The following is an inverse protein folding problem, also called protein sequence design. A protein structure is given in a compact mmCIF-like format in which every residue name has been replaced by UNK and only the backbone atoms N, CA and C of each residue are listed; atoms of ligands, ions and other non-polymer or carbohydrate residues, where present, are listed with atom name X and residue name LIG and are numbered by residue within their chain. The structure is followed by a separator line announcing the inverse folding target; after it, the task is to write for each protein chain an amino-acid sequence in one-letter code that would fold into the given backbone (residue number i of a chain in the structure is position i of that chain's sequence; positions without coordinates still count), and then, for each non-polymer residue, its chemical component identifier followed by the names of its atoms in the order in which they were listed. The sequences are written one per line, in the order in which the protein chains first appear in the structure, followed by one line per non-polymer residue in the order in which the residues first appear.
data_IF_526992246640
#
_entry.id   IF_526992246640
#
_cell.length_a   1.000
_cell.length_b   1.000
_cell.length_c   1.000
_cell.angle_alpha   90.00
_cell.angle_beta   90.00
_cell.angle_gamma   90.00
#
_symmetry.space_group_name_H-M   'P 1'
#
loop_
_entity.id
_entity.type
_entity.pdbx_description
1 polymer ?
#
# COMPACT_ATOMS: atom_id res chain seq x y z
N UNK A 1 -13.56 -26.02 16.78
CA UNK A 1 -13.32 -25.40 15.69
C UNK A 1 -14.25 -24.14 16.00
N UNK A 2 -13.26 -23.29 17.26
CA UNK A 2 -14.16 -21.81 17.74
C UNK A 2 -13.55 -20.74 17.14
N UNK A 3 -11.85 -21.08 17.49
CA UNK A 3 -10.99 -19.57 17.30
C UNK A 3 -10.86 -18.97 15.72
N UNK A 4 -11.42 -19.46 14.88
CA UNK A 4 -11.02 -18.63 13.49
C UNK A 4 -12.42 -17.67 13.50
N UNK A 5 -13.40 -17.54 14.26
CA UNK A 5 -14.72 -17.01 14.20
C UNK A 5 -14.25 -15.47 14.95
N UNK A 6 -13.94 -15.39 15.94
CA UNK A 6 -13.34 -13.87 16.43
C UNK A 6 -12.79 -13.54 16.13
N UNK A 7 -10.98 -14.19 15.73
CA UNK A 7 -10.16 -12.97 14.80
C UNK A 7 -10.55 -12.44 13.52
N UNK A 8 -11.11 -13.02 12.68
CA UNK A 8 -12.14 -12.63 11.87
C UNK A 8 -13.16 -11.04 11.71
N UNK A 9 -14.01 -11.69 13.08
CA UNK A 9 -14.90 -10.76 13.40
C UNK A 9 -14.23 -9.42 13.57
N UNK A 10 -13.02 -9.54 14.71
CA UNK A 10 -12.17 -8.43 14.87
C UNK A 10 -11.42 -7.73 14.16
N UNK A 11 -11.41 -8.57 13.13
CA UNK A 11 -10.75 -7.71 11.96
C UNK A 11 -11.99 -6.88 10.99
N UNK A 12 -13.12 -7.81 10.89
CA UNK A 12 -14.50 -6.99 10.48
C UNK A 12 -14.71 -5.60 11.32
N UNK A 13 -15.21 -5.43 12.52
CA UNK A 13 -15.18 -4.67 13.26
C UNK A 13 -14.14 -3.84 12.75
N UNK A 14 -12.86 -3.49 13.23
CA UNK A 14 -11.60 -2.76 12.95
C UNK A 14 -11.90 -2.15 11.57
N UNK A 15 -12.40 -2.80 10.68
CA UNK A 15 -12.31 -2.04 9.13
C UNK A 15 -13.96 -1.39 8.96
N UNK A 16 -14.85 -1.77 9.59
CA UNK A 16 -16.37 -1.32 9.85
C UNK A 16 -16.05 0.42 10.40
N UNK A 17 -15.56 -0.03 11.63
CA UNK A 17 -15.86 1.29 12.49
C UNK A 17 -14.25 2.12 12.50
N UNK A 18 -13.38 1.95 10.94
CA UNK A 18 -12.44 3.22 11.24
C UNK A 18 -13.12 4.10 10.86
N UNK A 19 -11.96 5.85 11.12
CA UNK A 19 -11.93 6.29 10.40
C UNK A 19 -11.90 6.66 8.80
N UNK A 20 -11.78 7.38 7.99
CA UNK A 20 -11.36 7.75 6.44
C UNK A 20 -9.79 7.43 6.46
N UNK A 21 -8.85 8.09 7.70
CA UNK A 21 -7.74 8.44 7.80
C UNK A 21 -7.30 6.93 8.13
N UNK A 22 -7.74 6.22 8.92
CA UNK A 22 -7.50 4.93 9.73
C UNK A 22 -7.79 3.86 8.52
N UNK A 23 -8.54 3.93 7.68
CA UNK A 23 -8.64 2.75 6.49
C UNK A 23 -8.11 3.42 5.47
N UNK A 24 -7.62 4.52 4.84
CA UNK A 24 -5.86 4.88 4.85
C UNK A 24 -4.69 4.18 4.74
N UNK A 25 -4.59 4.94 6.13
CA UNK A 25 -3.12 3.80 6.57
C UNK A 25 -2.95 2.42 6.63
N UNK A 26 -3.95 2.12 7.26
CA UNK A 26 -4.28 0.09 6.74
C UNK A 26 -4.30 0.10 5.58
N UNK A 27 -4.62 0.88 4.35
CA UNK A 27 -4.31 -0.13 2.95
C UNK A 27 -2.71 0.26 2.72
N UNK A 28 -1.92 1.93 3.43
CA UNK A 28 -0.95 1.60 3.33
C UNK A 28 0.09 0.86 3.94
N UNK A 29 -0.13 0.34 5.39
CA UNK A 29 0.35 -0.94 6.02
C UNK A 29 0.34 -2.17 4.87
N UNK A 30 -1.37 -2.61 4.22
CA UNK A 30 -1.47 -3.59 3.56
C UNK A 30 0.21 -3.71 2.28
N UNK A 31 -0.08 -2.44 1.94
CA UNK A 31 1.09 -2.31 0.29
C UNK A 31 2.49 -2.56 0.64
N UNK A 32 2.45 -1.83 1.71
CA UNK A 32 3.98 -2.50 2.30
C UNK A 32 4.40 -3.99 2.86
N UNK A 33 2.99 -4.42 3.49
CA UNK A 33 3.40 -6.22 3.31
C UNK A 33 3.01 -6.40 2.37
N UNK A 34 2.17 -6.30 1.33
CA UNK A 34 2.43 -7.41 0.13
C UNK A 34 3.38 -7.29 -0.57
N UNK A 35 3.71 -6.06 -0.55
CA UNK A 35 5.63 -5.73 -1.33
C UNK A 35 6.65 -6.28 -0.80
N UNK A 36 6.70 -6.96 1.07
CA UNK A 36 7.55 -7.87 1.47
C UNK A 36 7.12 -9.14 0.91
N UNK A 37 6.32 -9.47 1.20
CA UNK A 37 5.78 -10.95 0.35
C UNK A 37 5.93 -11.47 -0.55
N UNK A 38 6.09 -10.28 -1.80
CA UNK A 38 5.95 -10.15 -3.36
C UNK A 38 7.25 -10.54 -3.51
N UNK A 39 8.16 -9.44 -2.70
CA UNK A 39 9.79 -9.88 -2.93
C UNK A 39 10.20 -11.09 -2.82
N UNK A 40 9.74 -11.88 -1.19
CA UNK A 40 10.04 -13.09 -0.98
C UNK A 40 9.64 -14.09 -1.75
N UNK A 41 8.33 -14.47 -2.41
CA UNK A 41 7.66 -14.88 -3.29
C UNK A 41 8.88 -14.72 -4.72
N UNK A 42 9.16 -13.92 -5.17
CA UNK A 42 10.22 -13.82 -6.18
C UNK A 42 11.20 -14.91 -6.04
N UNK A 43 11.92 -14.35 -5.12
CA UNK A 43 13.71 -15.45 -4.43
C UNK A 43 13.09 -16.56 -3.88
N UNK A 44 11.90 -17.04 -3.93
CA UNK A 44 11.54 -17.99 -3.32
C UNK A 44 10.86 -19.35 -4.95
N UNK A 45 11.30 -18.24 -5.96
CA UNK A 45 10.26 -18.97 -7.34
C UNK A 45 9.08 -18.78 -7.26
N UNK A 46 8.28 -18.29 -6.72
CA UNK A 46 7.13 -19.01 -6.17
C UNK A 46 6.09 -17.91 -6.85
N UNK A 47 5.81 -17.71 -8.64
CA UNK A 47 5.89 -16.92 -9.27
C UNK A 47 3.87 -16.63 -9.16
N UNK A 48 3.26 -17.80 -8.40
CA UNK A 48 1.72 -16.83 -8.49
C UNK A 48 1.93 -16.21 -7.31
N UNK A 49 2.37 -16.47 -6.13
CA UNK A 49 2.33 -15.67 -4.97
C UNK A 49 2.81 -14.48 -5.07
N UNK A 50 4.01 -13.97 -6.18
CA UNK A 50 4.59 -13.35 -6.16
C UNK A 50 3.45 -12.51 -7.29
N UNK A 51 2.70 -12.81 -8.06
CA UNK A 51 2.03 -11.57 -8.72
C UNK A 51 1.09 -11.61 -8.38
N UNK A 52 0.66 -12.30 -7.50
CA UNK A 52 -0.99 -11.76 -6.54
C UNK A 52 -0.69 -10.88 -5.70
N UNK A 53 0.49 -10.67 -4.72
CA UNK A 53 0.64 -9.70 -4.28
C UNK A 53 1.35 -8.62 -4.35
N UNK A 54 2.08 -8.41 -5.92
CA UNK A 54 2.24 -7.43 -6.59
C UNK A 54 1.12 -6.56 -7.01
N UNK A 55 -0.19 -7.45 -7.32
CA UNK A 55 -1.00 -7.03 -8.51
C UNK A 55 -1.92 -6.41 -7.18
N UNK A 56 -2.13 -6.74 -5.59
CA UNK A 56 -2.57 -6.28 -4.44
C UNK A 56 -1.93 -5.34 -4.32
N UNK A 57 -0.40 -4.75 -4.23
CA UNK A 57 -0.11 -3.63 -4.36
C UNK A 57 0.03 -2.64 -5.04
N UNK A 58 -0.38 -2.98 -6.57
CA UNK A 58 -0.67 -2.04 -7.00
C UNK A 58 -2.49 -1.29 -6.93
N UNK A 59 -3.01 -2.53 -6.55
CA UNK A 59 -4.21 -1.97 -6.58
C UNK A 59 -4.79 -1.18 -5.70
N UNK A 60 -3.48 -0.95 -4.33
CA UNK A 60 -3.50 -0.41 -3.43
C UNK A 60 -3.41 1.22 -3.72
N UNK A 61 -2.67 1.45 -4.54
CA UNK A 61 -1.83 2.58 -5.27
C UNK A 61 -2.89 3.13 -6.57
N UNK A 62 -3.17 2.76 -7.09
CA UNK A 62 -4.59 2.77 -7.75
C UNK A 62 -5.24 3.40 -6.98
N UNK A 63 -6.26 2.92 -6.17
CA UNK A 63 -6.70 3.67 -4.93
C UNK A 63 -6.52 4.83 -4.64
N UNK A 64 -5.06 5.01 -4.43
CA UNK A 64 -4.83 5.96 -3.69
C UNK A 64 -5.12 7.37 -4.82
N UNK A 65 -5.14 6.98 -5.81
CA UNK A 65 -4.66 8.07 -7.16
C UNK A 65 -6.10 8.53 -6.74
N UNK A 66 -7.30 7.00 -6.68
CA UNK A 66 -8.74 7.31 -7.35
C UNK A 66 -9.22 8.20 -6.44
N UNK A 67 -8.68 8.41 -5.10
CA UNK A 67 -9.83 8.56 -3.59
C UNK A 67 -8.87 10.28 -3.47
N UNK A 68 -7.53 10.87 -4.50
CA UNK A 68 -6.86 11.62 -4.41
C UNK A 68 -7.88 12.68 -5.30
N UNK A 69 -8.55 13.89 -3.66
CA UNK A 69 -9.05 15.44 -4.33
C UNK A 69 -8.22 16.01 -4.99
N UNK A 70 -7.38 16.51 -6.78
CA UNK A 70 -6.84 16.99 -6.83
C UNK A 70 -7.37 18.36 -7.56
N UNK A 71 -8.70 18.93 -7.17
CA UNK A 71 -8.74 19.88 -6.80
C UNK A 71 -8.86 20.89 -6.07
N UNK A 72 -8.66 20.19 -4.74
CA UNK A 72 -8.08 20.52 -3.44
C UNK A 72 -6.73 20.46 -3.14
N UNK A 73 -5.88 19.32 -4.13
CA UNK A 73 -4.85 19.50 -3.49
C UNK A 73 -3.60 19.80 -4.20
N UNK A 74 -4.28 20.77 -5.17
CA UNK A 74 -2.94 21.37 -6.47
C UNK A 74 -1.83 20.85 -6.85
N UNK A 75 -0.98 21.21 -6.49
CA UNK A 75 0.31 20.74 -7.08
C UNK A 75 1.10 19.84 -6.85
N UNK A 76 0.61 19.39 -5.03
CA UNK A 76 1.16 19.37 -4.37
C UNK A 76 0.36 17.19 -4.30
N UNK A 77 -0.37 17.29 -4.67
CA UNK A 77 -1.42 16.26 -5.30
C UNK A 77 -1.62 15.63 -6.55
N UNK A 78 -0.65 16.23 -7.50
CA UNK A 78 -0.18 16.31 -8.85
C UNK A 78 1.14 15.35 -8.89
N UNK A 79 1.70 15.73 -7.85
CA UNK A 79 3.03 15.45 -7.19
C UNK A 79 3.34 14.24 -6.96
N UNK A 80 2.26 13.63 -6.04
CA UNK A 80 1.98 12.52 -5.18
C UNK A 80 1.48 11.77 -6.10
N UNK A 81 0.15 12.07 -7.31
CA UNK A 81 0.02 11.11 -8.14
C UNK A 81 1.21 10.61 -9.08
N UNK A 82 1.95 10.97 -8.97
CA UNK A 82 3.75 11.07 -10.05
C UNK A 82 4.36 10.21 -9.38
N UNK A 83 3.82 9.96 -8.22
CA UNK A 83 5.35 9.16 -7.29
C UNK A 83 4.21 7.71 -7.03
N UNK A 84 2.85 8.26 -7.28
CA UNK A 84 1.74 6.36 -6.88
C UNK A 84 2.20 5.38 -8.43
N UNK A 85 2.17 6.72 -9.27
CA UNK A 85 2.05 6.07 -10.58
C UNK A 85 3.50 5.46 -11.10
N UNK A 86 4.92 6.07 -10.44
CA UNK A 86 6.34 5.73 -10.96
C UNK A 86 6.14 4.17 -9.85
N UNK A 87 5.85 4.29 -9.04
CA UNK A 87 5.69 3.03 -7.78
C UNK A 87 5.05 1.76 -8.37
N UNK A 88 3.73 2.18 -9.39
CA UNK A 88 3.01 1.19 -10.09
C UNK A 88 3.81 0.55 -11.56
N UNK A 89 3.97 1.73 -11.89
CA UNK A 89 5.42 0.98 -13.32
C UNK A 89 6.42 0.33 -12.64
N UNK A 90 7.51 0.42 -12.12
CA UNK A 90 8.10 -0.24 -11.09
C UNK A 90 8.11 -1.51 -10.82
N UNK A 91 6.50 -1.59 -10.22
CA UNK A 91 5.88 -2.93 -9.42
C UNK A 91 5.76 -3.86 -10.97
N UNK A 92 5.05 -2.91 -11.99
CA UNK A 92 4.60 -3.67 -13.01
C UNK A 92 6.16 -4.89 -13.79
N UNK A 93 7.43 -3.88 -13.64
CA UNK A 93 8.60 -4.26 -14.42
C UNK A 93 8.89 -5.22 -13.21
N UNK A 94 8.88 -5.48 -11.97
CA UNK A 94 9.20 -5.91 -11.30
C UNK A 94 8.07 -7.85 -11.41
N UNK A 95 7.24 -7.40 -11.71
CA UNK A 95 6.37 -8.78 -12.13
C UNK A 95 6.21 -9.25 -13.66
N UNK A 96 6.90 -8.18 -14.17
CA UNK A 96 7.38 -8.99 -15.83
C UNK A 96 8.44 -10.02 -15.58
N UNK A 97 9.33 -9.45 -15.28
CA UNK A 97 10.66 -9.30 -15.05
C UNK A 97 11.41 -10.71 -13.85
N UNK A 98 10.11 -10.73 -12.60
CA UNK A 98 10.50 -11.60 -11.46
C UNK A 98 12.20 -11.01 -10.52
N UNK A 99 11.80 -9.31 -11.16
CA UNK A 99 13.30 -9.35 -10.69
C UNK A 99 13.05 -8.61 -9.18
N UNK A 100 14.04 -9.32 -8.06
CA UNK A 100 14.08 -8.62 -7.20
C UNK A 100 14.36 -7.64 -6.46
N UNK A 101 15.81 -7.12 -7.21
CA UNK A 101 16.41 -5.59 -7.61
C UNK A 101 15.42 -4.69 -7.38
N UNK A 102 14.43 -4.99 -8.69
CA UNK A 102 13.65 -3.73 -8.87
C UNK A 102 12.59 -3.88 -7.38
N UNK A 103 12.22 -5.11 -6.81
CA UNK A 103 11.80 -4.73 -5.66
C UNK A 103 11.98 -4.30 -4.47
N UNK A 104 13.62 -4.16 -3.78
CA UNK A 104 14.37 -4.02 -2.99
C UNK A 104 14.35 -2.36 -3.05
N UNK A 105 14.33 -1.61 -4.77
CA UNK A 105 14.23 -0.51 -5.04
C UNK A 105 13.02 0.28 -4.61
N UNK A 106 12.23 -0.17 -4.71
CA UNK A 106 10.85 0.17 -4.78
C UNK A 106 10.24 0.17 -3.42
N UNK A 107 10.19 -1.21 -2.35
CA UNK A 107 9.84 -1.23 -1.16
C UNK A 107 9.99 0.20 -0.12
N UNK A 108 11.62 0.86 -0.39
CA UNK A 108 11.64 1.70 0.39
C UNK A 108 10.62 3.06 -0.02
N UNK A 109 10.56 3.39 -0.78
CA UNK A 109 9.31 4.42 -1.74
C UNK A 109 8.16 3.95 -1.07
N UNK A 110 7.37 2.87 -1.39
CA UNK A 110 6.58 2.31 -0.57
C UNK A 110 6.28 2.56 1.18
N UNK A 111 7.23 2.26 1.86
CA UNK A 111 7.36 2.64 3.20
C UNK A 111 7.52 4.26 3.28
N UNK A 112 7.78 5.02 2.44
CA UNK A 112 8.41 6.46 2.60
C UNK A 112 6.86 7.02 2.55
N UNK A 113 5.68 6.54 1.32
CA UNK A 113 4.89 7.14 1.62
C UNK A 113 3.58 6.88 2.08
N UNK A 114 3.77 5.67 3.31
CA UNK A 114 3.24 5.29 4.31
C UNK A 114 3.31 6.09 5.37
N UNK A 115 4.81 6.29 5.40
CA UNK A 115 5.49 6.81 6.92
C UNK A 115 4.76 8.76 6.77
N UNK A 116 5.12 9.05 5.71
CA UNK A 116 4.24 10.58 5.17
C UNK A 116 2.69 10.41 6.00
N UNK A 117 2.29 9.54 5.35
CA UNK A 117 0.20 9.68 5.94
C UNK A 117 0.47 9.49 7.26
N UNK A 118 1.70 8.80 7.94
CA UNK A 118 1.47 8.60 9.38
C UNK A 118 1.79 9.95 9.91
N UNK A 119 2.77 10.34 9.33
CA UNK A 119 3.07 11.65 10.18
C UNK A 119 1.99 13.02 9.95
N UNK A 120 1.43 12.77 9.07
CA UNK A 120 0.40 13.77 8.78
C UNK A 120 -1.15 13.42 9.08
N UNK A 121 -0.97 12.12 9.38
CA UNK A 121 -2.61 12.08 10.33
C UNK A 121 -1.96 12.00 11.82
N UNK A 122 -0.59 11.96 12.11
CA UNK A 122 -0.33 12.41 13.76
C UNK A 122 -0.44 13.80 14.04
N UNK A 123 -0.01 14.62 13.21
CA UNK A 123 0.16 15.85 13.16
C UNK A 123 -1.33 16.69 12.88
N UNK A 124 -2.15 16.16 12.46
CA UNK A 124 -4.08 16.30 11.85
C UNK A 124 -4.38 15.89 13.98
N UNK A 125 -4.22 15.14 14.53
CA UNK A 125 -4.45 15.02 15.87
C UNK A 125 -4.03 16.27 17.00
N UNK A 126 -2.56 16.53 16.63
CA UNK A 126 -2.18 17.35 17.77
C UNK A 126 -2.87 18.58 17.57
N UNK A 127 -3.48 19.00 16.45
CA UNK A 127 -4.18 20.26 15.96
C UNK A 127 -5.33 20.27 16.58
N UNK A 128 -6.17 18.97 16.65
CA UNK A 128 -7.47 18.76 17.46
C UNK A 128 -7.41 19.54 18.99
#
# INVERSE_FOLDING_TARGET
MYANNAYSQYKTNSVNFASKEQLLLMLLDGSVKFSKIARKAIMDKNIIVANENIKKTQNIFYELIASLDLNTAGDWGKNMVSVYKFIIGRLVQANMKKDVAIMDEVIPLIEDVKNLWNETYSASIKLR
#
